data_IF_264329040073
#
_entry.id   IF_264329040073
#
_cell.length_a   1.000
_cell.length_b   1.000
_cell.length_c   1.000
_cell.angle_alpha   90.00
_cell.angle_beta   90.00
_cell.angle_gamma   90.00
#
_symmetry.space_group_name_H-M   'P 1'
#
loop_
_entity.id
_entity.type
_entity.pdbx_description
1 polymer ?
#
# COMPACT_ATOMS: atom_id res chain seq x y z
N UNK A 1 41.54 -46.83 -14.81
CA UNK A 1 43.11 -46.45 -13.26
C UNK A 1 42.20 -45.87 -12.52
N UNK A 2 41.49 -46.59 -11.63
CA UNK A 2 41.31 -47.02 -10.39
C UNK A 2 41.01 -45.69 -9.39
N UNK A 3 39.82 -45.36 -8.84
CA UNK A 3 39.20 -46.34 -7.95
C UNK A 3 39.51 -45.34 -6.79
N UNK A 4 38.56 -44.54 -5.81
CA UNK A 4 38.26 -45.25 -4.53
C UNK A 4 37.06 -44.79 -4.04
N UNK A 5 36.16 -45.40 -3.37
CA UNK A 5 35.15 -45.07 -2.82
C UNK A 5 35.57 -44.64 -1.41
N UNK A 6 34.46 -43.41 -0.47
CA UNK A 6 34.72 -42.72 1.19
C UNK A 6 33.41 -42.63 1.22
N UNK A 7 32.94 -43.41 1.50
CA UNK A 7 31.33 -43.58 2.09
C UNK A 7 31.51 -42.96 3.54
N UNK A 8 30.98 -42.00 4.27
CA UNK A 8 31.17 -41.42 6.12
C UNK A 8 29.43 -41.44 6.12
N UNK A 9 29.81 -42.35 7.12
CA UNK A 9 28.40 -42.88 7.84
C UNK A 9 28.02 -41.50 9.03
N UNK A 10 27.15 -41.17 9.21
CA UNK A 10 26.32 -41.05 10.44
C UNK A 10 26.66 -41.38 11.44
N UNK A 11 26.79 -40.92 12.65
CA UNK A 11 26.64 -40.76 14.09
C UNK A 11 26.70 -39.43 15.10
N UNK A 12 25.20 -40.28 15.75
CA UNK A 12 24.64 -39.55 16.86
C UNK A 12 25.20 -40.18 18.02
N UNK A 13 25.19 -38.86 18.90
CA UNK A 13 25.26 -39.53 20.14
C UNK A 13 24.99 -38.32 21.16
N UNK A 14 24.39 -38.08 21.72
CA UNK A 14 22.96 -37.77 22.82
C UNK A 14 24.19 -37.12 24.06
N UNK A 15 24.00 -36.64 24.90
CA UNK A 15 23.90 -36.48 26.62
C UNK A 15 25.53 -35.48 26.93
N UNK A 16 25.04 -34.42 27.82
CA UNK A 16 25.46 -34.38 28.87
C UNK A 16 25.41 -33.26 29.71
N UNK A 17 24.42 -33.63 30.59
CA UNK A 17 23.71 -32.75 31.51
C UNK A 17 25.03 -32.14 32.45
N UNK A 18 25.77 -31.23 32.68
CA UNK A 18 26.61 -31.40 33.99
C UNK A 18 25.64 -30.20 35.04
N UNK A 19 25.18 -30.34 36.03
CA UNK A 19 25.05 -29.44 37.31
C UNK A 19 26.16 -29.13 37.73
N UNK A 20 26.26 -27.97 38.60
CA UNK A 20 27.53 -28.00 39.66
C UNK A 20 26.70 -26.90 40.60
N UNK A 21 26.11 -27.37 41.62
CA UNK A 21 26.15 -27.01 43.12
C UNK A 21 27.30 -26.77 43.66
N UNK A 22 27.73 -25.52 44.46
CA UNK A 22 28.85 -25.41 45.37
C UNK A 22 27.99 -24.70 46.81
N UNK A 23 27.57 -25.33 47.93
CA UNK A 23 27.59 -24.93 48.80
C UNK A 23 28.47 -24.48 49.20
N UNK A 24 28.44 -23.34 50.40
CA UNK A 24 28.85 -23.57 51.54
C UNK A 24 28.05 -22.21 52.67
N UNK A 25 27.94 -22.02 54.02
CA UNK A 25 27.71 -21.18 55.10
C UNK A 25 26.88 -20.89 55.41
N UNK A 26 25.96 -21.75 56.44
CA UNK A 26 25.17 -21.27 57.79
C UNK A 26 25.92 -20.35 58.94
N UNK A 27 25.52 -20.08 59.75
CA UNK A 27 24.15 -19.67 60.35
C UNK A 27 23.85 -18.17 61.06
N UNK A 28 22.35 -18.40 61.49
CA UNK A 28 22.32 -18.39 62.91
C UNK A 28 20.33 -18.13 62.88
N UNK A 29 19.94 -18.57 63.59
CA UNK A 29 18.59 -18.51 64.03
C UNK A 29 17.51 -17.00 64.21
N UNK A 30 16.21 -17.73 63.62
CA UNK A 30 14.89 -17.00 64.63
C UNK A 30 13.48 -17.47 64.16
N UNK A 31 13.20 -18.49 65.46
CA UNK A 31 11.42 -19.07 65.44
C UNK A 31 10.32 -18.21 65.13
N UNK A 32 9.83 -18.71 64.49
CA UNK A 32 8.39 -18.14 64.75
C UNK A 32 7.48 -19.03 64.01
N UNK A 33 5.99 -19.00 64.83
CA UNK A 33 5.00 -20.36 64.53
C UNK A 33 4.59 -20.72 63.40
N UNK A 34 4.01 -22.05 62.67
CA UNK A 34 3.40 -22.12 61.94
C UNK A 34 2.20 -21.30 61.32
N UNK A 35 2.02 -22.11 60.31
CA UNK A 35 0.26 -21.60 59.35
C UNK A 35 0.09 -22.60 58.46
N UNK A 36 -0.83 -23.69 58.91
CA UNK A 36 -1.26 -24.69 57.57
C UNK A 36 -1.42 -24.23 56.34
N UNK A 37 -0.14 -24.45 55.18
CA UNK A 37 -0.45 -24.25 53.59
C UNK A 37 -1.17 -25.63 53.42
N UNK A 38 -2.52 -25.39 52.85
CA UNK A 38 -3.51 -26.47 52.06
C UNK A 38 -2.61 -26.63 50.61
N UNK A 39 -2.34 -27.87 50.53
CA UNK A 39 -1.77 -28.47 49.24
C UNK A 39 -2.93 -27.80 48.32
N UNK A 40 -2.84 -26.91 47.62
CA UNK A 40 -3.19 -26.88 46.19
C UNK A 40 -2.89 -27.93 45.34
N UNK A 41 -3.86 -28.42 44.73
CA UNK A 41 -3.56 -29.60 43.41
C UNK A 41 -3.05 -28.67 42.21
N UNK A 42 -1.70 -29.43 41.69
CA UNK A 42 -1.72 -29.15 40.56
C UNK A 42 -2.82 -29.36 39.41
N UNK A 43 -3.34 -28.67 38.81
CA UNK A 43 -4.07 -28.95 37.85
C UNK A 43 -2.89 -29.32 36.43
N UNK A 44 -3.25 -30.69 36.33
CA UNK A 44 -2.66 -30.81 35.36
C UNK A 44 -2.88 -31.03 33.82
N UNK A 45 -3.87 -29.99 33.74
CA UNK A 45 -4.51 -29.20 32.28
C UNK A 45 -3.64 -27.76 32.20
N UNK A 46 -2.40 -27.36 32.83
CA UNK A 46 -1.30 -26.38 32.37
C UNK A 46 -0.90 -26.50 30.87
N UNK A 47 -1.79 -26.26 29.86
CA UNK A 47 -0.88 -26.52 28.49
C UNK A 47 0.65 -25.29 28.25
N UNK A 48 0.86 -26.18 27.88
CA UNK A 48 2.63 -25.31 27.84
C UNK A 48 3.05 -24.18 27.10
N UNK A 49 3.28 -23.74 27.28
CA UNK A 49 3.40 -21.99 26.68
C UNK A 49 3.55 -22.15 24.76
N UNK A 50 4.07 -23.53 24.14
CA UNK A 50 4.31 -23.47 22.79
C UNK A 50 2.98 -24.11 22.53
N UNK A 51 2.11 -24.99 23.08
CA UNK A 51 0.31 -24.77 22.68
C UNK A 51 -0.28 -23.84 22.51
N UNK A 52 0.29 -22.97 23.20
CA UNK A 52 -0.32 -21.42 22.88
C UNK A 52 0.01 -20.06 22.26
N UNK A 53 0.91 -20.66 20.82
CA UNK A 53 1.43 -20.08 20.21
C UNK A 53 0.39 -19.99 18.86
N UNK A 54 -0.81 -19.52 18.94
CA UNK A 54 -1.55 -19.50 17.65
C UNK A 54 -0.72 -19.17 16.62
N UNK A 55 -1.08 -20.30 15.31
CA UNK A 55 -0.20 -19.97 14.20
C UNK A 55 -1.24 -18.86 13.02
N UNK A 56 -0.56 -18.17 12.65
CA UNK A 56 -1.08 -16.97 12.29
C UNK A 56 -2.29 -16.89 11.17
N UNK A 57 -2.17 -18.30 10.47
CA UNK A 57 -3.86 -18.82 9.64
C UNK A 57 -4.67 -19.17 10.81
N UNK A 58 -4.58 -19.05 12.18
CA UNK A 58 -5.79 -20.07 12.91
C UNK A 58 -6.36 -18.73 13.41
N UNK A 59 -5.23 -17.38 13.56
CA UNK A 59 -5.65 -15.92 14.08
C UNK A 59 -6.64 -15.19 13.02
N UNK A 60 -7.16 -16.11 11.95
CA UNK A 60 -8.19 -15.09 10.81
C UNK A 60 -9.70 -15.81 10.87
N UNK A 61 -9.68 -16.52 11.74
CA UNK A 61 -10.76 -17.35 11.83
C UNK A 61 -11.63 -17.26 14.05
N UNK A 62 -12.21 -16.16 13.71
CA UNK A 62 -12.61 -16.40 14.94
C UNK A 62 -13.59 -17.08 15.69
N UNK A 63 -13.42 -18.35 16.02
CA UNK A 63 -13.93 -19.26 17.10
C UNK A 63 -15.01 -18.76 18.21
N UNK A 64 -15.90 -19.22 18.36
CA UNK A 64 -16.77 -19.13 19.94
C UNK A 64 -16.07 -20.05 20.63
N UNK A 65 -16.13 -19.84 21.95
CA UNK A 65 -15.84 -21.21 22.83
C UNK A 65 -16.46 -22.55 22.63
N UNK A 66 -17.23 -22.66 22.01
CA UNK A 66 -18.01 -24.01 21.33
C UNK A 66 -17.16 -24.45 20.15
N UNK A 67 -16.23 -23.80 19.86
CA UNK A 67 -15.43 -24.41 18.46
C UNK A 67 -16.46 -24.50 17.15
N UNK A 68 -17.45 -23.52 17.97
CA UNK A 68 -18.22 -22.87 16.00
C UNK A 68 -17.38 -21.84 15.22
N UNK A 69 -17.35 -21.46 14.33
CA UNK A 69 -16.74 -20.47 12.90
C UNK A 69 -17.87 -19.19 13.79
N UNK A 70 -17.11 -18.43 13.94
CA UNK A 70 -18.76 -16.62 14.27
C UNK A 70 -18.15 -15.81 13.02
N UNK A 71 -19.33 -16.75 12.30
CA UNK A 71 -19.37 -16.11 10.97
C UNK A 71 -19.46 -14.71 11.04
N UNK A 72 -20.07 -13.87 12.23
CA UNK A 72 -20.69 -12.44 12.60
C UNK A 72 -19.66 -11.80 12.73
N UNK A 73 -18.88 -12.24 13.51
CA UNK A 73 -17.31 -11.82 13.75
C UNK A 73 -16.40 -11.40 12.66
N UNK A 74 -16.23 -12.17 11.82
CA UNK A 74 -15.38 -12.40 10.63
C UNK A 74 -16.21 -11.40 9.75
N UNK A 75 -17.06 -11.68 10.01
CA UNK A 75 -18.36 -9.77 9.12
C UNK A 75 -17.42 -8.84 9.59
N UNK A 76 -17.84 -8.90 10.65
CA UNK A 76 -17.35 -7.72 11.66
C UNK A 76 -16.37 -6.87 11.21
N UNK A 77 -15.03 -7.90 11.69
CA UNK A 77 -13.50 -7.57 11.25
C UNK A 77 -13.46 -6.98 9.83
N UNK A 78 -14.08 -7.90 8.76
CA UNK A 78 -13.67 -7.13 7.77
C UNK A 78 -14.42 -6.42 7.59
N UNK A 79 -15.37 -6.05 7.36
CA UNK A 79 -16.71 -4.83 7.29
C UNK A 79 -15.36 -3.71 8.18
N UNK A 80 -15.15 -3.56 9.77
CA UNK A 80 -14.14 -3.22 9.99
C UNK A 80 -12.69 -2.40 9.39
N UNK A 81 -12.08 -3.42 8.32
CA UNK A 81 -10.85 -3.46 7.55
C UNK A 81 -11.29 -2.51 6.23
N UNK A 82 -12.62 -2.74 6.01
CA UNK A 82 -13.16 -1.60 4.77
C UNK A 82 -13.27 -0.26 4.96
N UNK A 83 -14.05 -0.32 6.45
CA UNK A 83 -14.20 1.34 6.55
C UNK A 83 -13.08 1.72 6.77
N UNK A 84 -12.24 1.46 7.28
CA UNK A 84 -10.74 1.93 7.37
C UNK A 84 -10.11 2.02 6.21
N UNK A 85 -9.86 1.21 5.28
CA UNK A 85 -9.45 1.31 4.03
C UNK A 85 -10.13 2.29 2.93
N UNK A 86 -11.77 2.01 2.76
CA UNK A 86 -12.56 2.98 2.29
C UNK A 86 -13.09 4.57 2.81
N UNK A 87 -12.57 5.09 3.52
CA UNK A 87 -12.74 5.99 3.88
C UNK A 87 -12.74 7.22 2.41
N UNK A 88 -13.68 7.88 2.31
CA UNK A 88 -13.56 8.72 1.14
C UNK A 88 -12.82 10.05 1.24
N UNK A 89 -11.40 9.79 1.20
CA UNK A 89 -10.84 10.90 1.47
C UNK A 89 -9.77 10.84 -0.11
N UNK A 90 -10.04 11.90 -0.67
CA UNK A 90 -9.34 12.62 -1.82
C UNK A 90 -7.72 12.17 -1.72
N UNK A 91 -7.03 11.88 -2.65
CA UNK A 91 -5.62 11.60 -2.63
C UNK A 91 -5.23 12.16 -4.32
N UNK A 92 -4.30 13.27 -4.04
CA UNK A 92 -3.75 13.75 -5.16
C UNK A 92 -3.00 12.32 -6.33
N UNK A 93 -3.48 12.65 -7.82
CA UNK A 93 -2.79 11.63 -8.70
C UNK A 93 -1.49 12.37 -9.34
N UNK A 94 -1.25 13.30 -8.90
CA UNK A 94 -0.10 14.31 -9.56
C UNK A 94 1.05 14.45 -8.63
N UNK A 95 2.09 13.16 -8.62
CA UNK A 95 3.21 12.92 -7.44
C UNK A 95 4.22 13.56 -8.29
N UNK A 96 5.38 14.04 -7.79
CA UNK A 96 6.69 13.58 -7.74
C UNK A 96 7.54 13.20 -6.33
N UNK A 97 7.87 12.34 -6.94
CA UNK A 97 8.15 11.17 -6.19
C UNK A 97 9.62 10.98 -6.49
N UNK A 98 10.50 11.33 -5.39
CA UNK A 98 12.41 10.99 -5.05
C UNK A 98 12.50 9.54 -4.21
N UNK A 99 12.87 8.48 -5.28
CA UNK A 99 13.51 7.66 -4.84
C UNK A 99 14.52 7.50 -4.26
N UNK A 100 15.27 7.53 -2.89
CA UNK A 100 16.22 7.39 -2.32
C UNK A 100 16.92 5.86 -1.88
N UNK A 101 17.65 5.45 -2.51
CA UNK A 101 18.67 4.17 -2.28
C UNK A 101 20.11 4.63 -1.37
N UNK A 102 19.77 3.60 -0.47
CA UNK A 102 21.32 3.04 0.27
C UNK A 102 21.99 2.58 -0.22
N UNK A 103 23.24 3.03 -0.71
CA UNK A 103 24.33 1.95 -1.74
C UNK A 103 25.27 2.07 -0.81
N UNK A 104 25.39 1.91 1.05
CA UNK A 104 26.40 1.80 1.76
C UNK A 104 27.34 0.33 1.79
N UNK A 105 28.06 0.33 2.65
CA UNK A 105 28.62 -1.07 2.90
C UNK A 105 28.03 -1.84 4.07
N UNK A 106 26.56 -1.47 4.03
CA UNK A 106 25.50 -1.67 5.27
C UNK A 106 24.58 -2.38 4.32
N UNK A 107 24.61 -2.47 3.21
CA UNK A 107 23.64 -2.82 1.92
C UNK A 107 24.29 -4.17 1.42
N UNK A 108 25.92 -4.75 1.76
CA UNK A 108 26.26 -5.84 1.54
C UNK A 108 25.62 -6.78 2.87
N UNK A 109 24.91 -6.59 3.83
CA UNK A 109 24.22 -7.54 4.37
C UNK A 109 23.57 -8.70 4.26
N UNK A 110 23.39 -9.93 3.81
CA UNK A 110 22.91 -10.97 3.63
C UNK A 110 21.63 -11.24 4.74
N UNK A 111 21.12 -10.87 5.34
CA UNK A 111 19.25 -11.07 5.96
C UNK A 111 18.90 -11.29 5.19
N UNK A 112 19.14 -10.74 4.20
CA UNK A 112 17.69 -10.49 3.21
C UNK A 112 18.46 -11.05 1.85
N UNK A 113 17.95 -12.08 1.46
CA UNK A 113 19.06 -13.09 0.53
C UNK A 113 18.32 -12.37 -1.20
N UNK A 114 19.33 -11.87 -1.76
CA UNK A 114 21.02 -12.44 -1.83
C UNK A 114 21.79 -11.42 -0.92
N UNK A 115 21.31 -10.30 -0.92
CA UNK A 115 22.19 -8.84 0.02
C UNK A 115 20.80 -8.08 0.04
N UNK A 116 20.75 -7.27 1.42
CA UNK A 116 19.79 -5.96 1.21
C UNK A 116 19.88 -5.38 -0.06
N UNK A 117 20.45 -4.74 -0.78
CA UNK A 117 21.17 -4.34 -2.13
C UNK A 117 20.85 -5.03 -3.32
N UNK A 118 20.89 -6.30 -3.41
CA UNK A 118 20.24 -6.70 -5.24
C UNK A 118 18.65 -6.75 -4.69
N UNK A 119 18.33 -7.34 -3.46
CA UNK A 119 16.67 -7.56 -3.19
C UNK A 119 16.27 -6.02 -3.60
N UNK A 120 16.47 -5.01 -3.22
CA UNK A 120 16.04 -3.59 -3.12
C UNK A 120 16.44 -3.34 -4.62
N UNK A 121 17.03 -3.75 -5.56
CA UNK A 121 17.03 -3.23 -6.89
C UNK A 121 15.80 -3.79 -7.84
N UNK A 122 15.81 -5.43 -7.37
CA UNK A 122 14.78 -6.12 -7.74
C UNK A 122 13.12 -5.45 -7.70
N UNK A 123 12.91 -5.15 -6.24
CA UNK A 123 11.95 -4.53 -5.50
C UNK A 123 11.44 -3.15 -6.49
N UNK A 124 12.90 -2.28 -6.22
CA UNK A 124 12.78 -1.04 -7.04
C UNK A 124 12.08 -1.41 -8.46
N UNK A 125 13.01 -2.04 -9.33
CA UNK A 125 12.26 -2.40 -10.68
C UNK A 125 11.08 -2.68 -10.60
N UNK A 126 10.33 -3.27 -10.02
CA UNK A 126 8.70 -3.83 -9.82
C UNK A 126 8.05 -2.64 -9.19
N UNK A 127 8.58 -1.84 -8.16
CA UNK A 127 7.93 -0.69 -7.64
C UNK A 127 7.67 0.34 -8.95
N UNK A 128 8.93 0.57 -9.47
CA UNK A 128 8.76 1.44 -10.91
C UNK A 128 7.80 1.42 -11.81
N UNK A 129 7.76 -0.06 -12.01
CA UNK A 129 6.95 -0.59 -13.11
C UNK A 129 4.75 -0.37 -12.46
N UNK A 130 5.03 -0.54 -11.45
CA UNK A 130 3.65 -0.55 -10.61
C UNK A 130 3.16 1.04 -9.78
N UNK A 131 4.02 1.53 -9.88
CA UNK A 131 4.08 3.49 -9.44
C UNK A 131 3.79 4.02 -11.08
N UNK A 132 4.38 4.02 -12.12
CA UNK A 132 3.24 4.50 -12.80
C UNK A 132 2.15 3.46 -13.35
N UNK A 133 2.33 2.50 -13.33
CA UNK A 133 0.54 1.76 -13.38
C UNK A 133 -0.53 2.39 -13.34
N UNK A 134 0.04 2.62 -11.40
CA UNK A 134 -1.13 3.19 -11.31
C UNK A 134 -1.39 4.86 -10.92
N UNK A 135 0.17 5.41 -11.02
CA UNK A 135 0.47 6.87 -10.97
C UNK A 135 0.29 7.52 -12.59
N UNK A 136 -0.24 7.11 -13.68
CA UNK A 136 0.50 7.37 -15.22
C UNK A 136 0.89 8.81 -15.38
N UNK A 137 0.55 10.06 -14.56
CA UNK A 137 0.46 11.46 -14.80
C UNK A 137 1.75 12.20 -13.98
N UNK A 138 2.28 10.74 -12.86
CA UNK A 138 3.35 11.08 -12.08
C UNK A 138 5.16 10.88 -12.76
N UNK A 139 5.62 11.48 -11.96
CA UNK A 139 6.97 12.15 -12.34
C UNK A 139 8.13 11.05 -10.67
N UNK A 140 8.96 10.67 -11.25
CA UNK A 140 9.62 9.82 -10.80
C UNK A 140 11.71 10.15 -10.78
N UNK A 141 12.18 10.23 -9.76
CA UNK A 141 13.18 10.54 -9.69
C UNK A 141 14.51 9.22 -8.87
N UNK A 142 15.76 9.14 -9.43
CA UNK A 142 16.14 8.26 -8.48
C UNK A 142 17.83 8.72 -7.57
N UNK A 143 17.95 8.62 -6.92
CA UNK A 143 18.97 8.96 -5.94
C UNK A 143 19.80 7.79 -5.11
N UNK A 144 20.90 7.84 -4.95
CA UNK A 144 21.53 6.87 -4.40
C UNK A 144 22.56 7.32 -3.50
N UNK A 145 22.74 7.09 -2.40
CA UNK A 145 23.24 7.36 -0.99
C UNK A 145 25.42 6.72 -0.77
N UNK A 146 25.62 7.09 -1.42
CA UNK A 146 27.19 6.08 -1.54
C UNK A 146 28.56 7.08 -1.42
N UNK A 147 29.40 6.93 -0.29
CA UNK A 147 30.21 7.63 -0.28
C UNK A 147 30.14 9.12 0.92
N UNK A 148 29.26 9.08 2.00
CA UNK A 148 29.10 9.91 2.12
C UNK A 148 28.15 11.45 1.16
N UNK A 149 28.02 10.83 -0.15
CA UNK A 149 27.59 12.05 -1.04
C UNK A 149 26.31 11.31 -1.23
N UNK A 150 25.25 12.50 -1.64
CA UNK A 150 24.68 11.62 -2.68
C UNK A 150 24.45 12.10 -4.36
N UNK A 151 24.24 10.82 -5.22
CA UNK A 151 24.42 10.50 -6.44
C UNK A 151 23.02 10.56 -7.30
N UNK A 152 22.93 11.33 -8.25
CA UNK A 152 21.86 11.58 -8.71
C UNK A 152 21.78 10.32 -10.03
N UNK A 153 21.10 9.11 -10.04
CA UNK A 153 20.63 7.89 -11.00
C UNK A 153 20.19 8.52 -11.85
N UNK A 154 18.60 9.12 -11.50
CA UNK A 154 18.16 8.91 -12.51
C UNK A 154 17.42 10.78 -12.40
N UNK A 155 16.67 10.90 -13.15
CA UNK A 155 16.48 12.60 -13.22
C UNK A 155 14.89 12.43 -13.09
N UNK A 156 14.38 13.65 -12.67
CA UNK A 156 13.09 13.50 -12.50
C UNK A 156 12.29 13.61 -13.52
N UNK A 157 11.13 12.37 -14.06
CA UNK A 157 10.87 12.36 -15.30
C UNK A 157 9.58 11.36 -15.10
N UNK A 158 8.44 11.43 -16.38
CA UNK A 158 7.88 10.11 -16.05
C UNK A 158 7.77 9.10 -17.18
N UNK A 159 8.98 8.55 -17.67
CA UNK A 159 9.60 7.73 -18.59
C UNK A 159 10.16 6.07 -17.68
N UNK A 160 9.30 5.17 -17.18
CA UNK A 160 9.66 3.97 -16.90
C UNK A 160 10.90 3.35 -17.28
N UNK A 161 11.16 3.21 -18.77
CA UNK A 161 11.84 2.58 -19.08
C UNK A 161 13.59 3.27 -18.70
N UNK A 162 13.35 4.12 -18.52
CA UNK A 162 14.62 5.39 -18.18
C UNK A 162 15.48 4.79 -17.16
N UNK A 163 14.22 4.84 -16.04
CA UNK A 163 14.40 4.67 -14.50
C UNK A 163 14.90 2.97 -14.42
N UNK A 164 14.41 2.30 -15.27
CA UNK A 164 14.49 0.74 -15.02
C UNK A 164 15.70 0.88 -15.68
N UNK A 165 17.02 1.17 -16.70
CA UNK A 165 17.92 0.99 -17.34
C UNK A 165 19.36 1.79 -16.15
N UNK A 166 18.50 2.59 -15.91
CA UNK A 166 19.77 3.30 -14.80
C UNK A 166 19.82 2.16 -13.44
N UNK A 167 18.70 1.92 -12.99
CA UNK A 167 18.41 0.88 -11.72
C UNK A 167 19.00 -0.67 -12.35
N UNK A 168 18.99 -1.27 -13.54
CA UNK A 168 20.00 -2.11 -14.33
C UNK A 168 21.55 -1.97 -13.86
N UNK A 169 21.91 -0.63 -14.16
CA UNK A 169 23.10 -0.16 -14.90
C UNK A 169 24.30 -0.21 -12.89
N UNK A 170 23.07 -0.14 -12.12
CA UNK A 170 23.45 -0.15 -10.34
C UNK A 170 24.09 -1.73 -10.10
N UNK A 171 22.74 -2.85 -10.82
CA UNK A 171 23.42 -4.12 -10.44
C UNK A 171 24.77 -4.64 -10.50
N UNK A 172 25.51 -4.03 -11.43
CA UNK A 172 26.70 -4.02 -11.93
C UNK A 172 27.86 -3.19 -10.61
N UNK A 173 27.58 -2.58 -9.63
CA UNK A 173 28.23 -1.53 -8.63
C UNK A 173 27.93 -2.50 -7.23
N UNK A 174 28.91 -2.15 -6.77
CA UNK A 174 28.58 -3.05 -5.13
C UNK A 174 28.48 -1.93 -4.23
N UNK A 175 27.69 -1.86 -3.39
CA UNK A 175 27.52 -0.99 -2.23
C UNK A 175 28.95 -0.76 -1.49
N UNK A 176 29.39 0.76 -1.64
CA UNK A 176 30.56 1.17 -0.77
C UNK A 176 30.17 2.38 0.32
N UNK A 177 30.82 2.62 0.89
CA UNK A 177 31.17 3.77 1.67
C UNK A 177 29.88 3.62 2.72
N UNK A 178 29.90 4.88 3.45
CA UNK A 178 29.22 5.41 4.81
C UNK A 178 27.58 6.04 3.93
N UNK A 179 26.38 6.16 4.24
CA UNK A 179 25.51 6.90 3.61
C UNK A 179 25.49 8.14 4.59
N UNK A 180 24.81 9.57 3.72
CA UNK A 180 24.22 10.76 3.76
C UNK A 180 23.09 10.96 3.81
N UNK A 181 22.17 10.92 5.23
CA UNK A 181 20.97 11.12 5.02
C UNK A 181 20.88 13.13 4.49
N UNK A 182 21.57 13.77 4.84
CA UNK A 182 21.34 14.98 4.55
C UNK A 182 21.73 15.57 3.65
N UNK A 183 22.91 14.63 2.91
CA UNK A 183 23.05 15.11 1.64
C UNK A 183 22.26 14.47 0.49
N UNK A 184 21.68 13.87 0.78
CA UNK A 184 20.25 12.72 -0.18
C UNK A 184 19.33 13.97 -0.17
N UNK A 185 18.53 14.35 1.11
CA UNK A 185 17.58 14.98 1.63
C UNK A 185 17.89 16.25 0.71
N UNK A 186 19.13 17.13 0.55
CA UNK A 186 19.32 18.59 -0.25
C UNK A 186 19.63 18.01 -1.49
N UNK A 187 19.88 16.99 -2.06
CA UNK A 187 19.68 16.49 -3.78
C UNK A 187 17.88 16.35 -3.58
N UNK A 188 17.61 15.92 -3.54
CA UNK A 188 15.64 15.29 -3.34
C UNK A 188 14.94 16.61 -3.46
N UNK A 189 15.21 17.98 -2.66
CA UNK A 189 14.96 18.79 -2.21
C UNK A 189 15.46 19.96 -3.57
N UNK A 190 16.59 19.74 -4.07
CA UNK A 190 17.16 20.60 -5.20
C UNK A 190 16.15 19.76 -6.35
N UNK A 191 16.11 18.40 -6.68
CA UNK A 191 15.48 17.76 -7.75
C UNK A 191 13.68 18.28 -7.61
N UNK A 192 12.87 18.69 -6.38
CA UNK A 192 12.00 19.12 -6.22
C UNK A 192 11.25 20.19 -6.49
N UNK A 193 12.54 21.19 -6.39
CA UNK A 193 12.35 22.81 -6.56
C UNK A 193 11.59 22.89 -7.62
N UNK A 194 11.47 22.62 -8.99
CA UNK A 194 10.89 23.06 -10.21
C UNK A 194 9.24 22.30 -10.01
N UNK A 195 9.23 21.17 -8.94
CA UNK A 195 7.76 20.72 -9.22
C UNK A 195 6.64 21.51 -8.74
N UNK A 196 5.71 21.49 -9.59
CA UNK A 196 4.22 22.44 -9.53
C UNK A 196 3.89 22.48 -8.01
N UNK A 197 3.05 22.91 -7.43
CA UNK A 197 2.53 23.37 -6.64
C UNK A 197 1.29 22.90 -6.33
N UNK A 198 0.41 22.56 -7.24
CA UNK A 198 -0.65 21.27 -7.40
C UNK A 198 -0.36 19.79 -7.05
N UNK A 199 0.90 19.42 -7.22
CA UNK A 199 1.72 18.34 -6.94
C UNK A 199 2.23 17.92 -5.85
N UNK A 200 2.11 16.54 -5.58
CA UNK A 200 2.58 16.19 -3.90
C UNK A 200 4.23 16.15 -4.36
N UNK A 201 4.76 16.66 -3.21
CA UNK A 201 6.16 16.19 -2.92
C UNK A 201 6.35 15.44 -2.05
N UNK A 202 7.22 14.12 -2.28
CA UNK A 202 7.52 13.13 -1.84
C UNK A 202 9.01 12.33 -1.90
N UNK A 203 9.52 12.09 -0.98
CA UNK A 203 10.80 11.25 -1.12
C UNK A 203 10.64 10.06 -0.11
N UNK A 204 10.70 8.81 -0.85
CA UNK A 204 11.02 7.53 -0.47
C UNK A 204 12.03 7.00 -0.27
N UNK A 205 12.63 6.64 1.18
CA UNK A 205 14.15 6.75 1.40
C UNK A 205 14.36 5.09 2.07
N UNK A 206 15.43 4.55 1.16
CA UNK A 206 15.35 2.87 1.46
C UNK A 206 16.79 3.08 2.10
N UNK A 207 16.26 2.48 3.91
CA UNK A 207 17.72 2.96 4.40
C UNK A 207 17.80 1.24 5.13
N UNK A 208 19.44 1.31 5.25
CA UNK A 208 19.99 0.10 5.40
C UNK A 208 20.76 -0.23 6.78
N UNK A 209 21.23 0.84 6.56
CA UNK A 209 22.30 1.85 7.46
C UNK A 209 21.90 2.32 8.92
N UNK A 210 22.91 2.21 9.64
CA UNK A 210 22.48 2.06 10.99
C UNK A 210 22.35 4.38 11.62
N UNK A 211 23.88 4.35 10.90
CA UNK A 211 24.41 5.74 11.22
C UNK A 211 24.71 6.57 9.65
N UNK A 212 24.35 7.69 9.64
CA UNK A 212 24.45 8.52 8.67
C UNK A 212 25.76 9.29 9.06
N UNK A 213 26.70 9.75 8.00
CA UNK A 213 27.66 10.62 7.67
C UNK A 213 27.23 11.82 7.66
N UNK A 214 26.46 12.59 7.93
CA UNK A 214 26.34 13.74 7.82
C UNK A 214 27.19 15.07 7.89
N UNK A 215 27.45 16.09 6.92
CA UNK A 215 28.69 17.31 6.87
C UNK A 215 27.93 18.51 8.03
N UNK A 216 26.63 18.53 8.25
CA UNK A 216 26.36 19.65 8.68
C UNK A 216 25.18 18.71 9.88
N UNK A 217 24.21 20.26 10.41
CA UNK A 217 23.12 19.60 11.29
C UNK A 217 21.32 19.40 10.31
N UNK A 218 21.28 18.05 10.44
CA UNK A 218 20.13 17.73 9.74
C UNK A 218 18.55 18.10 10.02
N UNK A 219 18.85 18.20 11.18
CA UNK A 219 17.62 19.42 11.97
C UNK A 219 17.24 20.71 11.23
N UNK A 220 18.46 21.23 10.45
CA UNK A 220 17.64 22.47 9.65
C UNK A 220 17.50 21.89 8.51
N UNK A 221 18.34 21.16 8.08
CA UNK A 221 17.31 20.29 6.20
C UNK A 221 15.89 19.81 6.91
N UNK A 222 15.61 19.27 7.46
CA UNK A 222 14.66 18.68 8.32
C UNK A 222 13.75 20.25 8.01
N UNK A 223 13.66 21.19 8.91
CA UNK A 223 12.91 22.25 8.91
C UNK A 223 13.08 22.96 7.16
N UNK A 224 14.20 23.16 6.62
CA UNK A 224 13.72 23.51 5.25
C UNK A 224 12.58 22.53 4.48
N UNK A 225 12.85 20.87 4.69
CA UNK A 225 11.73 20.00 3.67
C UNK A 225 10.26 20.66 4.46
N UNK A 226 10.24 20.71 5.77
CA UNK A 226 8.85 21.01 6.13
C UNK A 226 8.71 22.65 5.70
N UNK A 227 9.72 23.21 5.21
CA UNK A 227 9.22 24.80 4.67
C UNK A 227 8.83 24.79 3.15
N UNK A 228 9.27 23.55 2.38
CA UNK A 228 9.04 22.76 0.89
C UNK A 228 7.95 22.39 1.25
N UNK A 229 7.04 22.33 2.04
CA UNK A 229 6.26 20.91 2.00
C UNK A 229 6.69 19.64 1.10
N UNK A 230 7.44 19.04 1.40
CA UNK A 230 7.64 17.95 1.46
C UNK A 230 7.66 16.93 1.96
N UNK A 231 7.31 15.75 1.63
CA UNK A 231 6.78 14.30 2.54
C UNK A 231 8.02 13.49 2.85
N UNK A 232 8.42 13.02 3.65
CA UNK A 232 9.35 11.57 3.73
C UNK A 232 8.64 10.70 4.54
N UNK A 233 8.65 9.43 3.34
CA UNK A 233 8.78 8.02 4.22
C UNK A 233 10.03 6.94 3.89
N UNK A 234 10.32 6.39 5.19
CA UNK A 234 11.49 5.66 5.25
C UNK A 234 11.14 4.77 5.15
N UNK A 235 11.27 3.40 5.20
CA UNK A 235 11.45 1.88 5.38
C UNK A 235 13.25 1.36 5.27
N UNK A 236 13.18 1.42 6.29
CA UNK A 236 14.49 0.64 7.18
C UNK A 236 14.52 -0.99 7.16
N UNK A 237 15.96 -1.43 6.74
CA UNK A 237 15.91 -2.54 6.55
C UNK A 237 16.78 -3.09 7.62
N UNK A 238 17.01 -2.53 8.93
CA UNK A 238 18.19 -2.96 9.78
C UNK A 238 17.14 -2.73 11.09
N UNK A 239 17.42 -1.59 11.84
CA UNK A 239 16.96 -1.69 12.89
C UNK A 239 15.85 0.30 13.21
N UNK A 240 15.29 0.48 13.76
CA UNK A 240 14.85 1.64 14.01
C UNK A 240 15.74 2.69 14.03
N UNK A 241 16.15 3.90 13.63
CA UNK A 241 16.63 4.91 13.49
C UNK A 241 15.83 6.14 14.21
N UNK A 242 16.27 6.86 15.61
CA UNK A 242 15.65 7.37 15.83
C UNK A 242 15.48 8.93 14.96
N UNK A 243 16.47 9.34 14.54
CA UNK A 243 16.44 10.33 12.79
C UNK A 243 15.34 10.12 11.83
N UNK A 244 15.32 8.97 11.43
CA UNK A 244 14.50 8.74 10.28
C UNK A 244 12.94 8.46 11.10
N UNK A 245 12.88 8.43 12.19
CA UNK A 245 11.47 8.36 12.67
C UNK A 245 11.04 10.14 13.17
N UNK A 246 11.78 10.78 13.80
CA UNK A 246 11.75 12.52 13.86
C UNK A 246 11.49 13.10 12.43
N UNK A 247 11.81 12.93 11.79
CA UNK A 247 12.18 13.09 10.03
C UNK A 247 10.94 12.60 8.97
N UNK A 248 10.46 11.44 9.64
CA UNK A 248 9.11 11.21 9.16
C UNK A 248 7.93 11.55 10.08
N UNK A 249 7.92 12.10 10.95
CA UNK A 249 6.87 12.70 12.04
C UNK A 249 6.89 13.97 12.01
N UNK A 250 7.89 14.58 12.00
CA UNK A 250 8.37 16.18 11.32
C UNK A 250 7.71 16.49 9.96
N UNK A 251 8.07 16.03 9.09
CA UNK A 251 7.63 16.38 7.90
C UNK A 251 6.05 16.06 7.33
N UNK A 252 5.80 14.78 8.19
CA UNK A 252 4.25 13.93 7.74
C UNK A 252 2.99 15.12 8.81
N UNK A 253 3.40 15.96 9.48
CA UNK A 253 2.21 16.88 10.47
C UNK A 253 2.37 15.59 11.57
N UNK A 254 2.89 15.11 12.09
CA UNK A 254 2.97 14.29 13.35
C UNK A 254 2.57 12.56 12.94
N UNK A 255 2.36 12.45 11.97
CA UNK A 255 2.61 11.10 11.58
C UNK A 255 3.16 10.32 11.40
N UNK A 256 3.32 9.43 12.42
CA UNK A 256 4.67 8.38 12.45
C UNK A 256 4.58 7.53 11.90
N UNK A 257 3.62 6.74 11.05
CA UNK A 257 3.14 5.82 10.02
C UNK A 257 3.65 5.59 9.17
N UNK A 258 4.56 6.31 8.83
CA UNK A 258 5.25 6.73 7.62
C UNK A 258 6.85 5.94 7.87
N UNK A 259 6.96 5.85 9.13
CA UNK A 259 8.26 5.08 9.28
C UNK A 259 7.77 3.41 10.02
N UNK A 260 8.68 3.11 8.84
CA UNK A 260 8.59 1.30 8.85
C UNK A 260 9.41 0.46 8.70
N UNK A 261 10.09 -0.39 9.57
CA UNK A 261 10.95 -1.32 9.50
C UNK A 261 10.87 -2.83 8.89
N UNK A 262 11.03 -2.90 7.86
CA UNK A 262 11.38 -4.44 7.12
C UNK A 262 11.70 -5.38 8.06
N UNK A 263 10.54 -6.42 8.17
CA UNK A 263 11.37 -7.57 8.90
C UNK A 263 11.44 -9.09 8.44
N UNK A 264 10.70 -9.29 6.94
CA UNK A 264 11.09 -10.05 6.34
C UNK A 264 11.18 -9.42 4.67
N UNK A 265 11.58 -10.40 3.57
CA UNK A 265 11.41 -9.79 2.08
C UNK A 265 10.17 -9.74 1.79
N UNK A 266 8.94 -10.25 2.05
CA UNK A 266 7.68 -10.14 1.73
C UNK A 266 7.45 -9.45 2.42
N UNK A 267 7.31 -8.80 4.00
CA UNK A 267 7.05 -7.50 3.77
C UNK A 267 7.49 -6.15 3.37
N UNK A 268 9.09 -6.11 3.49
CA UNK A 268 9.84 -5.16 2.59
C UNK A 268 9.08 -5.07 1.30
N UNK A 269 8.70 -6.12 0.63
CA UNK A 269 7.74 -5.68 -0.73
C UNK A 269 6.78 -4.98 -0.49
N UNK A 270 5.84 -5.36 0.48
CA UNK A 270 4.50 -5.26 1.01
C UNK A 270 4.60 -3.63 1.07
N UNK A 271 5.83 -3.21 2.24
CA UNK A 271 5.90 -1.86 2.30
C UNK A 271 6.41 -1.03 1.62
N UNK A 272 7.22 -1.66 0.70
CA UNK A 272 7.40 -0.42 -0.44
C UNK A 272 6.62 -0.33 -1.89
N UNK A 273 5.78 -1.34 -1.74
CA UNK A 273 4.83 -1.63 -3.23
C UNK A 273 3.55 -0.63 -2.13
N UNK A 274 3.00 -0.70 -1.23
CA UNK A 274 2.05 0.15 -0.70
C UNK A 274 2.40 1.67 -0.62
N UNK A 275 3.69 1.98 -1.12
CA UNK A 275 3.83 3.52 -1.71
C UNK A 275 3.48 3.77 -2.87
N UNK A 276 3.59 3.11 -3.64
CA UNK A 276 2.22 3.12 -4.72
C UNK A 276 1.22 4.07 -4.52
N UNK A 277 0.43 3.77 -3.78
CA UNK A 277 -0.70 4.34 -3.17
C UNK A 277 -0.74 6.04 -3.02
N UNK A 278 -1.00 6.85 -3.32
CA UNK A 278 -1.04 7.97 -3.18
C UNK A 278 -1.16 8.50 -1.98
N UNK A 279 -0.61 9.62 -1.50
CA UNK A 279 -0.90 9.97 0.19
C UNK A 279 -2.53 10.35 -0.01
N UNK A 280 -2.82 10.71 1.20
CA UNK A 280 -4.19 11.57 1.51
C UNK A 280 -4.26 13.33 1.12
N UNK A 281 -4.45 13.68 0.69
CA UNK A 281 -4.90 15.24 1.12
C UNK A 281 -5.37 15.41 2.20
N UNK A 282 -4.37 16.06 2.96
CA UNK A 282 -5.41 16.66 4.71
C UNK A 282 -5.55 18.30 4.65
N UNK A 283 -4.87 18.90 3.46
CA UNK A 283 -5.34 20.33 3.26
C UNK A 283 -6.38 20.96 2.08
N UNK A 284 -7.54 21.15 2.31
CA UNK A 284 -8.23 21.58 1.64
C UNK A 284 -7.38 22.99 0.65
N UNK A 285 -6.43 23.42 0.56
CA UNK A 285 -5.69 23.97 -0.26
C UNK A 285 -6.45 24.12 -1.33
N UNK A 286 -6.97 25.78 -1.55
CA UNK A 286 -7.30 26.05 -3.13
C UNK A 286 -6.28 25.61 -4.27
N UNK A 287 -6.60 24.76 -4.61
CA UNK A 287 -5.46 24.08 -5.69
C UNK A 287 -5.77 25.09 -6.98
N UNK A 288 -5.31 26.08 -7.45
CA UNK A 288 -4.95 26.52 -8.50
C UNK A 288 -5.01 25.83 -9.04
N UNK A 289 -6.21 25.75 -10.06
CA UNK A 289 -6.71 24.72 -11.48
C UNK A 289 -5.77 25.23 -12.35
N UNK A 290 -4.40 23.83 -12.42
CA UNK A 290 -3.53 24.05 -13.08
C UNK A 290 -4.00 23.18 -14.83
N UNK A 291 -3.79 23.58 -15.80
CA UNK A 291 -3.80 22.65 -17.31
C UNK A 291 -2.81 21.86 -17.20
N UNK A 292 -2.94 20.82 -17.24
CA UNK A 292 -2.32 19.84 -17.50
C UNK A 292 -2.17 19.26 -18.79
N UNK A 293 -1.46 19.46 -19.48
CA UNK A 293 -1.55 19.23 -21.17
C UNK A 293 -1.13 17.25 -21.36
N UNK A 294 -2.03 16.54 -22.12
CA UNK A 294 -1.53 14.93 -22.03
C UNK A 294 -2.10 14.59 -23.43
N UNK A 295 -1.77 13.43 -24.19
CA UNK A 295 -1.71 13.12 -25.65
C UNK A 295 -2.71 11.41 -24.97
N UNK A 296 -3.32 11.02 -25.75
CA UNK A 296 -3.97 9.84 -25.69
C UNK A 296 -4.14 9.17 -27.28
N UNK A 297 -2.33 8.43 -27.37
CA UNK A 297 -2.41 7.82 -28.73
C UNK A 297 -2.97 6.73 -29.27
N UNK A 298 -3.16 6.48 -29.99
CA UNK A 298 -3.46 4.75 -30.16
C UNK A 298 -2.43 4.22 -30.81
N UNK A 299 -2.87 2.75 -30.64
CA UNK A 299 -1.57 2.07 -31.12
C UNK A 299 -1.84 1.55 -32.48
N UNK A 300 -0.25 1.66 -33.29
CA UNK A 300 -0.44 1.80 -34.73
C UNK A 300 0.35 0.99 -35.18
N UNK A 301 -0.12 0.11 -35.95
CA UNK A 301 0.78 -1.03 -36.95
C UNK A 301 1.32 -0.40 -38.20
N UNK A 302 2.79 -0.48 -38.17
CA UNK A 302 3.49 -0.02 -39.22
C UNK A 302 2.45 -0.83 -40.82
N UNK A 303 1.76 0.02 -41.35
CA UNK A 303 1.45 -0.67 -42.85
C UNK A 303 2.64 -1.53 -43.82
N UNK A 304 2.15 -2.17 -44.63
CA UNK A 304 3.36 -3.46 -45.21
C UNK A 304 4.31 -4.00 -44.74
N UNK A 305 4.17 -4.73 -43.12
CA UNK A 305 5.41 -5.29 -42.04
C UNK A 305 6.98 -4.48 -42.08
N UNK A 306 6.30 -2.89 -42.86
CA UNK A 306 7.84 -1.96 -42.58
C UNK A 306 8.38 -1.94 -40.70
N UNK A 307 9.50 -2.12 -40.32
CA UNK A 307 9.88 -1.54 -39.22
C UNK A 307 10.38 0.19 -39.10
N UNK A 308 9.65 0.39 -38.17
CA UNK A 308 10.51 2.01 -37.77
C UNK A 308 11.02 1.98 -36.86
N UNK A 309 12.15 3.06 -36.43
CA UNK A 309 12.61 3.22 -35.26
C UNK A 309 11.86 3.68 -34.08
N UNK A 310 11.98 3.52 -33.26
CA UNK A 310 11.24 4.37 -31.93
C UNK A 310 12.45 5.76 -31.26
N UNK A 311 11.88 6.44 -30.83
CA UNK A 311 12.79 7.56 -30.34
C UNK A 311 13.17 7.52 -29.25
N UNK A 312 12.49 6.70 -28.25
CA UNK A 312 12.71 6.18 -27.14
C UNK A 312 14.01 5.16 -26.55
N UNK A 313 14.15 4.54 -27.74
CA UNK A 313 15.46 3.24 -27.66
C UNK A 313 15.84 3.32 -29.05
N UNK A 314 15.46 3.76 -29.60
CA UNK A 314 16.49 4.05 -31.04
C UNK A 314 16.39 2.47 -31.46
N UNK A 315 15.40 1.60 -31.34
CA UNK A 315 15.12 0.25 -31.53
C UNK A 315 13.99 0.17 -32.65
N UNK A 316 14.42 -0.75 -33.48
CA UNK A 316 13.44 -0.88 -34.80
C UNK A 316 12.42 -1.77 -34.33
N UNK A 317 10.93 -1.59 -34.74
CA UNK A 317 9.46 -1.96 -33.94
C UNK A 317 8.95 -1.79 -34.94
N UNK A 318 7.93 -2.61 -35.15
CA UNK A 318 6.52 -3.10 -36.03
C UNK A 318 5.57 -1.95 -35.39
N UNK A 319 5.08 -2.41 -33.97
CA UNK A 319 4.36 -1.88 -33.77
C UNK A 319 4.60 -0.12 -32.55
N UNK A 320 3.38 0.69 -32.23
CA UNK A 320 4.43 1.41 -31.51
C UNK A 320 3.06 2.26 -31.33
N UNK A 321 3.04 3.93 -30.44
CA UNK A 321 2.27 4.73 -30.42
C UNK A 321 2.77 6.15 -31.35
N UNK A 322 1.90 6.41 -31.96
CA UNK A 322 2.60 8.29 -32.39
C UNK A 322 1.81 9.43 -31.46
N UNK A 323 3.13 10.11 -31.01
CA UNK A 323 2.79 10.85 -30.30
C UNK A 323 1.41 12.21 -31.32
N UNK A 324 0.09 12.44 -30.25
CA UNK A 324 -0.66 13.28 -31.00
C UNK A 324 -0.54 14.58 -31.44
N UNK A 325 0.84 15.07 -30.78
CA UNK A 325 1.56 16.25 -30.79
C UNK A 325 3.09 16.45 -32.12
N UNK A 326 3.92 15.81 -31.91
CA UNK A 326 4.83 15.55 -32.79
C UNK A 326 4.49 14.69 -33.93
N UNK A 327 4.35 13.51 -34.01
CA UNK A 327 3.79 12.53 -34.78
C UNK A 327 4.77 11.24 -34.40
N UNK A 328 5.93 11.09 -33.66
CA UNK A 328 6.75 10.47 -33.17
C UNK A 328 6.63 9.27 -32.33
N UNK A 329 7.23 8.48 -33.22
CA UNK A 329 6.86 6.81 -32.45
C UNK A 329 7.52 6.55 -30.98
N UNK A 330 6.86 6.21 -30.20
CA UNK A 330 7.51 5.49 -28.94
C UNK A 330 6.72 4.07 -28.75
N UNK A 331 7.69 3.69 -27.79
CA UNK A 331 7.27 1.42 -27.60
C UNK A 331 6.06 1.29 -26.73
N UNK A 332 6.04 2.26 -26.02
CA UNK A 332 5.25 1.64 -24.18
C UNK A 332 4.63 2.95 -23.59
N UNK A 333 3.71 2.63 -23.42
CA UNK A 333 2.65 3.94 -22.61
C UNK A 333 2.50 3.65 -21.24
N UNK A 334 2.67 3.96 -20.10
CA UNK A 334 2.84 5.33 -20.12
C UNK A 334 4.08 5.57 -20.17
N UNK A 335 4.83 6.90 -20.77
CA UNK A 335 6.38 7.46 -20.74
C UNK A 335 5.92 9.28 -21.24
N UNK A 336 6.61 9.71 -21.66
CA UNK A 336 7.11 11.38 -21.77
C UNK A 336 7.56 11.27 -23.81
N UNK A 337 7.00 11.89 -24.25
CA UNK A 337 7.33 11.97 -25.86
C UNK A 337 9.02 12.87 -25.63
N UNK A 338 10.13 12.07 -26.07
CA UNK A 338 11.33 12.24 -26.03
C UNK A 338 12.01 13.70 -27.09
N UNK A 339 10.90 13.94 -27.82
CA UNK A 339 10.50 15.19 -28.48
C UNK A 339 10.08 16.05 -28.56
N UNK A 340 8.66 15.83 -27.73
CA UNK A 340 8.13 17.22 -27.10
C UNK A 340 7.81 17.34 -25.73
N UNK A 341 8.39 15.98 -24.79
CA UNK A 341 8.02 16.91 -23.46
C UNK A 341 6.35 16.40 -23.30
N UNK A 342 5.13 16.05 -23.80
CA UNK A 342 4.12 15.67 -23.83
C UNK A 342 3.95 14.19 -23.59
N UNK A 343 3.30 14.51 -22.19
CA UNK A 343 2.65 13.10 -21.33
C UNK A 343 1.75 12.09 -22.03
N UNK A 344 1.96 10.81 -22.57
CA UNK A 344 1.29 10.33 -23.90
C UNK A 344 0.97 8.89 -22.38
N UNK A 345 0.02 9.07 -22.73
CA UNK A 345 -1.00 7.50 -21.57
C UNK A 345 -2.31 6.98 -22.22
N UNK A 346 -2.42 5.65 -21.54
CA UNK A 346 -4.00 5.91 -22.20
C UNK A 346 -4.66 6.24 -21.51
N UNK A 347 -6.16 5.64 -22.11
CA UNK A 347 -7.45 6.25 -21.51
C UNK A 347 -7.37 4.97 -20.17
N UNK A 348 -7.26 3.76 -20.18
CA UNK A 348 -7.30 2.90 -19.65
C UNK A 348 -6.71 2.59 -18.09
N UNK A 349 -5.40 3.81 -18.30
CA UNK A 349 -4.97 4.18 -17.36
C UNK A 349 -5.01 5.41 -16.41
N UNK A 350 -5.83 6.20 -17.17
CA UNK A 350 -6.49 7.46 -16.65
C UNK A 350 -7.88 6.87 -15.70
N UNK A 351 -8.63 5.93 -16.02
CA UNK A 351 -9.67 4.92 -15.20
C UNK A 351 -9.18 4.21 -13.96
N UNK A 352 -7.95 4.01 -14.18
CA UNK A 352 -7.47 3.51 -13.06
C UNK A 352 -7.09 3.82 -11.62
N UNK A 353 -6.60 5.54 -12.30
CA UNK A 353 -6.47 6.39 -10.90
C UNK A 353 -7.10 7.23 -10.69
N UNK A 354 -8.72 7.34 -11.59
CA UNK A 354 -9.69 8.21 -11.30
C UNK A 354 -10.10 7.90 -10.27
N UNK A 355 -10.82 6.87 -9.42
CA UNK A 355 -10.85 6.39 -7.94
C UNK A 355 -9.94 7.29 -6.90
N UNK A 356 -8.85 7.76 -7.02
CA UNK A 356 -8.02 8.46 -5.91
C UNK A 356 -8.76 9.64 -5.77
N UNK A 357 -9.32 10.39 -7.06
CA UNK A 357 -9.24 11.34 -7.23
C UNK A 357 -10.95 11.83 -6.67
N UNK A 358 -11.94 9.99 -7.02
CA UNK A 358 -13.55 10.26 -6.68
C UNK A 358 -13.83 8.86 -5.98
N UNK A 359 -13.20 8.57 -4.15
CA UNK A 359 -13.15 7.28 -3.77
C UNK A 359 -15.05 7.21 -3.56
N UNK A 360 -15.03 5.80 -3.81
CA UNK A 360 -16.40 5.23 -3.48
C UNK A 360 -17.06 5.28 -2.19
N UNK A 361 -18.15 6.11 -1.76
CA UNK A 361 -18.64 6.74 -0.41
C UNK A 361 -19.04 5.33 -0.11
N UNK A 362 -18.67 5.05 1.34
CA UNK A 362 -18.78 3.80 1.72
C UNK A 362 -20.57 3.67 1.84
N UNK A 363 -20.91 2.04 1.73
CA UNK A 363 -21.85 1.91 2.06
C UNK A 363 -22.45 1.65 3.38
N UNK A 364 -23.72 1.86 3.60
CA UNK A 364 -24.59 1.76 4.87
C UNK A 364 -24.82 0.72 5.07
N UNK A 365 -25.00 0.25 6.63
CA UNK A 365 -25.61 -0.75 7.04
C UNK A 365 -27.33 -0.62 6.88
N UNK A 366 -28.38 -1.56 6.52
CA UNK A 366 -29.56 -1.77 6.15
C UNK A 366 -30.55 -2.53 7.42
N UNK A 367 -30.83 -1.72 8.06
CA UNK A 367 -31.90 -2.34 9.46
C UNK A 367 -32.61 -3.42 8.96
N UNK A 368 -33.32 -4.24 9.51
CA UNK A 368 -34.43 -5.28 9.37
C UNK A 368 -35.61 -4.56 8.59
N UNK A 369 -36.09 -3.34 9.37
CA UNK A 369 -36.87 -2.82 8.59
C UNK A 369 -37.38 -2.57 7.11
N UNK A 370 -36.00 -2.02 6.56
CA UNK A 370 -35.78 -2.18 5.03
C UNK A 370 -35.27 -3.43 4.14
N UNK A 371 -34.99 -4.32 5.10
CA UNK A 371 -34.84 -5.30 4.26
C UNK A 371 -35.65 -5.86 3.59
N UNK A 372 -37.29 -6.06 3.73
CA UNK A 372 -38.29 -6.35 2.47
C UNK A 372 -37.97 -5.71 1.12
N UNK A 373 -37.23 -4.63 0.90
CA UNK A 373 -36.94 -4.02 -0.31
C UNK A 373 -36.24 -4.69 -1.29
N UNK A 374 -35.32 -5.75 -1.14
CA UNK A 374 -34.61 -6.71 -1.46
C UNK A 374 -34.23 -7.89 -1.69
N UNK A 375 -34.26 -8.96 -1.68
CA UNK A 375 -34.59 -10.80 -1.76
C UNK A 375 -33.55 -11.03 -1.91
N UNK A 376 -32.12 -10.34 -2.97
CA UNK A 376 -31.48 -10.48 -3.35
C UNK A 376 -30.17 -9.53 -3.78
N UNK A 377 -29.16 -9.58 -3.64
CA UNK A 377 -27.80 -8.59 -3.92
C UNK A 377 -28.35 -8.15 -5.21
N UNK A 378 -27.57 -7.07 -5.57
CA UNK A 378 -27.97 -6.30 -6.93
C UNK A 378 -26.99 -6.85 -7.81
N UNK A 379 -25.94 -7.01 -7.10
CA UNK A 379 -24.52 -7.62 -7.96
C UNK A 379 -24.57 -8.77 -8.41
N UNK A 380 -24.09 -9.38 -7.12
CA UNK A 380 -24.10 -11.14 -7.34
C UNK A 380 -25.48 -12.36 -7.63
N UNK A 381 -26.73 -11.62 -7.24
CA UNK A 381 -27.85 -12.05 -7.26
C UNK A 381 -28.45 -13.18 -5.96
N UNK A 382 -26.95 -13.55 -5.31
CA UNK A 382 -27.24 -13.96 -4.20
C UNK A 382 -28.41 -13.77 -3.03
N UNK A 383 -29.27 -15.09 -2.80
CA UNK A 383 -30.13 -14.51 -1.76
C UNK A 383 -29.74 -14.03 -0.66
N UNK A 384 -30.39 -12.91 0.17
CA UNK A 384 -30.19 -12.29 1.37
C UNK A 384 -31.00 -12.90 2.37
N UNK A 385 -30.32 -13.02 3.79
CA UNK A 385 -31.01 -14.15 4.86
C UNK A 385 -32.31 -13.29 5.12
N UNK A 386 -33.57 -14.47 5.15
CA UNK A 386 -34.87 -13.93 5.93
C UNK A 386 -34.55 -13.69 7.35
N UNK A 387 -35.37 -12.93 7.49
CA UNK A 387 -35.92 -11.53 8.69
C UNK A 387 -36.34 -13.05 9.78
N UNK A 388 -35.84 -12.93 11.05
CA UNK A 388 -36.19 -13.89 12.23
C UNK A 388 -37.48 -13.80 12.59
N UNK A 389 -37.72 -15.26 12.89
CA UNK A 389 -39.21 -15.19 12.50
C UNK A 389 -39.62 -14.36 13.92
N UNK A 390 -40.88 -14.14 14.83
CA UNK A 390 -40.87 -13.62 15.73
C UNK A 390 -41.20 -14.99 16.73
N UNK A 391 -40.26 -14.97 17.09
CA UNK A 391 -40.40 -16.35 18.03
C UNK A 391 -41.92 -15.75 19.58
N UNK A 392 -42.63 -16.41 19.02
CA UNK A 392 -43.82 -16.38 20.38
C UNK A 392 -43.76 -16.96 21.58
N UNK A 393 -42.44 -17.34 22.02
CA UNK A 393 -42.23 -18.11 22.97
C UNK A 393 -40.85 -17.85 23.56
N UNK A 394 -40.56 -16.55 24.06
CA UNK A 394 -39.07 -16.30 24.95
C UNK A 394 -39.63 -16.07 25.94
N UNK A 395 -39.52 -16.88 27.40
CA UNK A 395 -39.31 -16.58 28.59
C UNK A 395 -38.67 -15.57 29.00
N UNK A 396 -39.42 -14.33 29.84
CA UNK A 396 -38.43 -13.63 30.85
C UNK A 396 -36.99 -13.33 31.36
N UNK A 397 -36.43 -14.43 30.89
CA UNK A 397 -34.96 -14.92 31.51
C UNK A 397 -33.54 -15.10 30.80
N UNK A 398 -33.74 -14.01 29.44
CA UNK A 398 -32.79 -13.97 28.61
C UNK A 398 -32.23 -12.19 28.62
N UNK A 399 -30.71 -12.57 29.00
CA UNK A 399 -30.02 -11.23 28.95
C UNK A 399 -30.27 -10.63 27.74
N UNK A 400 -30.03 -9.10 27.45
CA UNK A 400 -30.41 -8.24 26.30
C UNK A 400 -29.42 -8.58 25.28
N UNK A 401 -29.47 -9.33 23.84
CA UNK A 401 -28.35 -9.11 23.09
C UNK A 401 -27.54 -8.36 22.92
N UNK A 402 -26.16 -8.89 22.71
CA UNK A 402 -25.44 -7.80 22.70
C UNK A 402 -25.53 -7.04 21.49
N UNK A 403 -25.22 -5.88 21.85
CA UNK A 403 -25.35 -4.41 20.86
C UNK A 403 -24.65 -5.08 19.41
N UNK A 404 -25.09 -4.95 18.43
CA UNK A 404 -24.74 -5.62 17.09
C UNK A 404 -23.04 -4.36 16.74
N UNK A 405 -22.12 -5.42 16.60
CA UNK A 405 -20.70 -4.30 16.65
C UNK A 405 -20.83 -3.43 15.34
N UNK A 406 -20.29 -2.18 15.97
CA UNK A 406 -20.41 -1.17 14.22
C UNK A 406 -19.56 -1.62 13.33
N UNK A 407 -20.55 -1.24 12.25
CA UNK A 407 -19.99 -2.25 10.77
C UNK A 407 -20.41 -3.51 10.46
N UNK A 408 -21.54 -3.75 11.25
CA UNK A 408 -21.69 -5.50 10.88
C UNK A 408 -23.41 -5.17 10.22
N UNK A 409 -23.81 -5.30 9.45
CA UNK A 409 -25.41 -5.21 8.99
C UNK A 409 -26.30 -6.80 10.05
N UNK A 410 -26.95 -6.09 10.42
CA UNK A 410 -27.72 -7.82 10.90
C UNK A 410 -28.75 -8.57 10.27
N UNK A 411 -29.03 -7.48 9.15
CA UNK A 411 -29.17 -8.34 7.86
C UNK A 411 -28.72 -8.90 6.43
N UNK A 412 -27.13 -8.57 6.99
CA UNK A 412 -26.40 -8.78 6.03
C UNK A 412 -26.55 -8.17 4.55
N UNK A 413 -26.68 -6.97 4.70
CA UNK A 413 -27.49 -6.01 3.40
C UNK A 413 -26.60 -4.54 4.09
N UNK A 414 -26.33 -3.57 2.41
CA UNK A 414 -25.33 -3.00 3.07
C UNK A 414 -25.85 -1.57 1.44
N UNK A 415 -26.48 -0.61 1.83
CA UNK A 415 -26.77 0.05 0.74
C UNK A 415 -26.24 1.32 0.22
N UNK A 416 -25.96 1.50 -0.81
CA UNK A 416 -25.48 2.55 -1.50
C UNK A 416 -25.78 3.71 -1.42
N UNK A 417 -25.40 4.46 -1.11
CA UNK A 417 -25.56 6.27 -0.68
C UNK A 417 -26.28 7.02 -1.76
N UNK A 418 -26.14 6.32 -3.45
CA UNK A 418 -26.42 7.19 -4.45
C UNK A 418 -27.64 6.60 -5.13
N UNK A 419 -27.52 5.14 -5.43
CA UNK A 419 -28.54 4.43 -5.89
C UNK A 419 -29.47 3.64 -5.16
N UNK A 420 -29.23 3.29 -3.86
CA UNK A 420 -30.00 2.69 -3.03
C UNK A 420 -30.13 1.13 -3.30
N UNK A 421 -29.51 0.63 -3.79
CA UNK A 421 -29.68 -1.01 -4.20
C UNK A 421 -28.90 -1.50 -2.95
N UNK A 422 -29.42 -2.51 -2.94
CA UNK A 422 -28.29 -3.61 -1.59
C UNK A 422 -27.67 -4.75 -2.20
N UNK A 423 -26.48 -4.58 -1.87
CA UNK A 423 -25.44 -5.63 -1.88
C UNK A 423 -24.97 -6.53 -0.74
N UNK A 424 -24.64 -7.41 -1.00
CA UNK A 424 -23.60 -8.50 0.11
C UNK A 424 -22.56 -7.67 0.92
N UNK A 425 -21.97 -8.49 1.88
CA UNK A 425 -20.95 -8.20 2.26
C UNK A 425 -19.84 -8.18 1.09
N UNK A 426 -19.21 -9.41 0.46
CA UNK A 426 -18.86 -9.77 -0.49
C UNK A 426 -18.44 -8.99 -1.66
N UNK A 427 -20.21 -8.52 -2.54
CA UNK A 427 -19.82 -7.38 -3.03
C UNK A 427 -19.44 -5.84 -3.12
N UNK A 428 -19.57 -5.47 -1.67
CA UNK A 428 -19.52 -4.33 -1.12
C UNK A 428 -17.46 -4.07 -0.86
N UNK A 429 -16.94 -5.31 -0.26
CA UNK A 429 -15.50 -5.48 -0.22
C UNK A 429 -14.50 -5.42 -1.73
N UNK A 430 -15.82 -6.34 -2.62
CA UNK A 430 -15.14 -6.04 -3.78
C UNK A 430 -15.24 -4.92 -4.56
N UNK A 431 -16.18 -4.29 -4.31
CA UNK A 431 -16.58 -2.92 -5.25
C UNK A 431 -15.83 -1.75 -4.68
N UNK A 432 -15.35 -1.90 -3.61
CA UNK A 432 -14.39 -1.00 -2.76
C UNK A 432 -12.89 -0.99 -2.52
N UNK A 433 -12.53 -2.39 -3.04
CA UNK A 433 -10.91 -2.52 -2.87
C UNK A 433 -10.54 -3.03 -4.35
N UNK A 434 -11.21 -3.94 -5.02
CA UNK A 434 -10.89 -4.31 -6.90
C UNK A 434 -12.03 -2.99 -7.53
N UNK A 435 -13.39 -2.80 -7.29
CA UNK A 435 -13.30 -2.15 -8.88
C UNK A 435 -13.57 -0.47 -8.22
N UNK A 436 -13.73 -0.24 -7.59
CA UNK A 436 -14.32 1.08 -7.01
C UNK A 436 -14.86 2.22 -7.33
N UNK A 437 -15.91 0.94 -7.81
CA UNK A 437 -17.36 1.68 -9.08
C UNK A 437 -18.58 0.75 -8.13
N UNK A 438 -19.67 1.57 -7.67
CA UNK A 438 -20.72 0.71 -7.43
C UNK A 438 -21.73 0.49 -8.69
N UNK A 439 -21.79 -0.88 -8.57
CA UNK A 439 -22.55 -1.60 -10.27
C UNK A 439 -23.77 -1.17 -10.31
N UNK A 440 -24.56 -0.61 -9.12
CA UNK A 440 -26.06 -0.08 -9.73
C UNK A 440 -25.80 1.22 -9.44
N UNK A 441 -24.87 2.10 -9.38
CA UNK A 441 -25.02 3.69 -10.15
C UNK A 441 -24.51 3.36 -11.41
N UNK A 442 -23.89 2.25 -11.81
CA UNK A 442 -23.08 2.38 -13.27
C UNK A 442 -24.50 2.14 -14.44
N UNK A 443 -25.54 0.63 -13.79
CA UNK A 443 -26.01 0.48 -14.90
C UNK A 443 -27.40 1.76 -14.59
N UNK A 444 -27.56 2.10 -13.42
CA UNK A 444 -28.41 3.36 -13.71
C UNK A 444 -28.02 4.71 -14.84
N UNK A 445 -27.06 4.80 -14.92
CA UNK A 445 -26.78 5.49 -16.18
C UNK A 445 -26.49 5.42 -17.56
N UNK A 446 -26.69 4.12 -17.37
CA UNK A 446 -27.10 3.29 -18.96
C UNK A 446 -28.14 3.57 -19.37
N UNK A 447 -29.19 3.36 -18.19
CA UNK A 447 -30.69 3.14 -18.48
C UNK A 447 -31.80 4.39 -18.72
N UNK A 448 -31.23 5.39 -18.36
CA UNK A 448 -32.19 6.81 -17.89
C UNK A 448 -32.29 7.64 -19.12
N UNK A 449 -33.50 7.43 -19.84
CA UNK A 449 -34.20 9.07 -20.15
C UNK A 449 -34.71 9.53 -18.92
N UNK A 450 -34.50 10.69 -18.63
CA UNK A 450 -35.10 11.24 -17.76
C UNK A 450 -36.27 11.57 -17.28
N UNK A 451 -37.22 11.46 -16.13
CA UNK A 451 -38.34 11.43 -16.19
C UNK A 451 -38.75 13.12 -15.42
N UNK A 452 -39.34 13.55 -16.27
CA UNK A 452 -39.25 15.25 -15.87
C UNK A 452 -40.16 15.14 -14.41
N UNK A 453 -39.37 15.67 -13.52
CA UNK A 453 -40.31 16.24 -12.27
C UNK A 453 -39.19 16.05 -11.29
N UNK A 454 -37.91 15.53 -11.02
CA UNK A 454 -37.11 15.33 -9.59
C UNK A 454 -36.36 16.78 -9.51
N UNK A 455 -36.09 17.93 -8.94
CA UNK A 455 -35.15 19.31 -8.55
C UNK A 455 -34.10 18.31 -8.74
N UNK A 456 -33.02 18.54 -8.97
CA UNK A 456 -31.87 18.77 -9.47
C UNK A 456 -31.07 18.76 -7.51
N UNK A 457 -30.68 17.68 -6.90
CA UNK A 457 -29.79 17.93 -5.68
C UNK A 457 -28.85 18.83 -6.04
N UNK A 458 -28.90 19.73 -5.25
CA UNK A 458 -28.16 20.98 -5.54
C UNK A 458 -27.07 20.27 -5.27
N UNK A 459 -25.78 20.08 -6.16
CA UNK A 459 -24.19 19.48 -6.41
C UNK A 459 -23.70 20.76 -5.37
N UNK A 460 -23.34 21.24 -4.58
CA UNK A 460 -22.41 21.80 -3.82
C UNK A 460 -21.38 22.39 -4.68
N UNK A 461 -21.92 23.14 -5.22
CA UNK A 461 -20.69 24.76 -6.18
C UNK A 461 -19.38 23.92 -6.40
N UNK A 462 -19.33 23.03 -7.49
CA UNK A 462 -18.10 22.80 -8.44
C UNK A 462 -18.67 21.91 -9.66
N UNK A 463 -19.79 22.51 -10.48
CA UNK A 463 -19.79 22.00 -11.41
C UNK A 463 -18.99 21.00 -12.23
N UNK A 464 -19.26 19.40 -12.37
CA UNK A 464 -18.86 19.24 -13.44
C UNK A 464 -20.38 18.23 -13.46
N UNK A 465 -20.91 18.39 -14.35
CA UNK A 465 -21.78 17.13 -15.55
C UNK A 465 -21.16 16.30 -15.81
N UNK A 466 -21.66 15.16 -15.83
CA UNK A 466 -20.99 13.89 -16.41
C UNK A 466 -21.19 13.87 -17.67
N UNK A 467 -21.31 13.53 -18.74
CA UNK A 467 -21.47 13.12 -19.81
C UNK A 467 -21.91 13.68 -20.93
N UNK A 468 -20.87 14.53 -21.47
CA UNK A 468 -21.16 14.80 -23.23
C UNK A 468 -20.19 13.57 -23.56
N UNK A 469 -21.07 12.93 -24.53
CA UNK A 469 -21.27 12.07 -25.33
C UNK A 469 -20.65 12.79 -26.82
N UNK A 470 -19.34 13.38 -26.83
CA UNK A 470 -19.32 14.03 -28.14
C UNK A 470 -19.71 12.51 -29.25
N UNK A 471 -20.91 13.18 -30.01
CA UNK A 471 -21.29 12.91 -31.12
C UNK A 471 -20.29 13.14 -32.43
N UNK A 472 -19.68 12.47 -32.83
CA UNK A 472 -18.59 12.28 -34.05
C UNK A 472 -19.22 12.42 -35.20
N UNK A 473 -19.97 13.33 -35.30
CA UNK A 473 -20.05 14.07 -36.61
C UNK A 473 -19.03 13.91 -38.22
N UNK A 474 -19.12 13.06 -39.43
CA UNK A 474 -18.77 13.48 -40.23
C UNK A 474 -16.97 13.13 -40.50
#
# INVERSE_FOLDING_TARGET
MADSDGEFVADMSDDDIMDHTVTDGDPSAARTKGSKVSKKKRDRNASKAWEQSRRTWETDLPEEDDGMLNLAGYEAERRRRLLRDTTPLQRGIIRHLVLVLDMSFAMAEKDLLPTRYRLTLSYGAAFVREYFEQNPISQLAIVGMRDGVAVRVSDMGGNPAEHLERLRELEGQDPQGNPSLQNALEMCRGALFHAPSHGTREVLIIYGALLSSDPGDIHDTISNLIADRIRVSVVGLSAQVAICAELCSRTNVGDDSQYNVAMDETHFKDLFLAITTPPVNRTKEQSTSSLLMMGFPSRTLAPGGTTSYCACHSKPCREGYLCTRCGVKVCRLPSECPACGLTLILSTHLARSYHHLFPLRNWVEVPWAEAPRSTACFSCQCPFPEPPKPNKEKGKDEAPAKAPAKGVSESGRYKCQVCGNHFCIDCDVFAHMVIHNCPGCQSQSLTAPTPDGVPPVEANGNGYTNGGVMAIDG
#
